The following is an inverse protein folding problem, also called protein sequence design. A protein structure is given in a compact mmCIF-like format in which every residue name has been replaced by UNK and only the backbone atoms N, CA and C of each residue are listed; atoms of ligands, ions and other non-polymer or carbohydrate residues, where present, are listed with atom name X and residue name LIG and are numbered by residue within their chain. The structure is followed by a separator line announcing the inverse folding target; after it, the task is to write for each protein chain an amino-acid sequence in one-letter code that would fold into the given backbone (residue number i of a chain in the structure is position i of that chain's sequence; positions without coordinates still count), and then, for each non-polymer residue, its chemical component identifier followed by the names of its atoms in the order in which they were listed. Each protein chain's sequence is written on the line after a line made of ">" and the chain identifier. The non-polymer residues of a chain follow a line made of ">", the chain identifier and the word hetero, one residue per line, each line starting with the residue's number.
data_IF_720222818876
#
_entry.id   IF_720222818876
#
_cell.length_a   1.000
_cell.length_b   1.000
_cell.length_c   1.000
_cell.angle_alpha   90.00
_cell.angle_beta   90.00
_cell.angle_gamma   90.00
#
_symmetry.space_group_name_H-M   'P 1'
#
loop_
_entity.id
_entity.type
_entity.pdbx_description
1 polymer ?
#
# COMPACT_ATOMS: atom_id res chain seq x y z
N UNK A 1 -55.43 -5.54 -30.94
CA UNK A 1 -54.61 -4.21 -30.64
C UNK A 1 -53.78 -4.64 -29.98
N UNK A 2 -54.24 -5.27 -27.92
CA UNK A 2 -53.51 -5.52 -27.12
C UNK A 2 -52.16 -6.67 -27.72
N UNK A 3 -52.76 -7.49 -28.18
CA UNK A 3 -51.91 -8.65 -28.60
C UNK A 3 -50.71 -8.26 -29.92
N UNK A 4 -51.51 -7.33 -30.39
CA UNK A 4 -50.20 -7.17 -31.61
C UNK A 4 -49.22 -6.07 -30.70
N UNK A 5 -50.37 -5.01 -29.97
CA UNK A 5 -48.81 -4.58 -28.91
C UNK A 5 -47.70 -5.11 -28.29
N UNK A 6 -48.50 -6.41 -27.38
CA UNK A 6 -47.35 -7.01 -27.06
C UNK A 6 -46.26 -7.89 -27.94
N UNK A 7 -46.92 -8.15 -28.93
CA UNK A 7 -46.37 -8.82 -30.12
C UNK A 7 -45.23 -8.12 -30.85
N UNK A 8 -45.06 -6.80 -31.06
CA UNK A 8 -44.48 -5.66 -31.33
C UNK A 8 -43.19 -5.42 -30.18
N UNK A 9 -43.68 -5.34 -28.89
CA UNK A 9 -42.82 -5.22 -28.36
C UNK A 9 -41.90 -6.48 -27.18
N UNK A 10 -42.13 -7.86 -27.72
CA UNK A 10 -41.51 -8.68 -28.00
C UNK A 10 -40.65 -8.67 -28.93
N UNK A 11 -40.63 -8.52 -29.71
CA UNK A 11 -39.80 -7.94 -31.39
C UNK A 11 -38.91 -7.08 -30.89
N UNK A 12 -38.90 -6.08 -30.45
CA UNK A 12 -38.29 -4.88 -29.81
C UNK A 12 -37.19 -5.22 -28.59
N UNK A 13 -37.85 -6.33 -27.76
CA UNK A 13 -37.13 -6.82 -26.70
C UNK A 13 -36.22 -7.47 -27.50
N UNK A 14 -36.01 -8.53 -28.33
CA UNK A 14 -35.29 -9.60 -29.34
C UNK A 14 -34.32 -8.77 -29.77
N UNK A 15 -34.92 -7.39 -30.73
CA UNK A 15 -33.61 -7.20 -31.53
C UNK A 15 -32.82 -5.94 -30.43
N UNK A 16 -33.34 -5.59 -29.20
CA UNK A 16 -32.53 -5.33 -28.47
C UNK A 16 -31.71 -5.52 -27.72
N UNK A 17 -31.73 -6.94 -27.42
CA UNK A 17 -30.83 -8.33 -26.96
C UNK A 17 -29.66 -8.78 -27.45
N UNK A 18 -30.17 -8.82 -29.25
CA UNK A 18 -29.14 -8.70 -30.32
C UNK A 18 -28.29 -7.69 -30.17
N UNK A 19 -28.88 -6.59 -30.23
CA UNK A 19 -27.86 -5.18 -30.07
C UNK A 19 -26.70 -5.27 -28.74
N UNK A 20 -27.48 -5.23 -27.63
CA UNK A 20 -26.81 -6.14 -26.83
C UNK A 20 -25.62 -6.81 -26.77
N UNK A 21 -25.78 -7.92 -27.37
CA UNK A 21 -25.12 -9.10 -27.29
C UNK A 21 -23.89 -8.68 -28.49
N UNK A 22 -24.17 -7.94 -29.51
CA UNK A 22 -23.14 -7.52 -30.73
C UNK A 22 -22.46 -6.60 -29.91
N UNK A 23 -22.79 -5.27 -29.22
CA UNK A 23 -22.19 -4.47 -28.74
C UNK A 23 -21.07 -4.87 -27.29
N UNK A 24 -21.56 -6.12 -26.83
CA UNK A 24 -20.64 -7.04 -25.63
C UNK A 24 -19.70 -7.47 -26.35
N UNK A 25 -19.53 -8.35 -27.52
CA UNK A 25 -18.71 -8.74 -28.55
C UNK A 25 -17.67 -8.20 -29.11
N UNK A 26 -18.13 -6.40 -29.46
CA UNK A 26 -17.36 -5.76 -30.38
C UNK A 26 -16.71 -4.93 -29.31
N UNK A 27 -17.08 -4.95 -27.59
CA UNK A 27 -16.40 -4.28 -26.56
C UNK A 27 -14.94 -5.32 -26.28
N UNK A 28 -15.78 -6.43 -26.06
CA UNK A 28 -14.80 -7.28 -25.89
C UNK A 28 -13.39 -7.44 -26.86
N UNK A 29 -13.68 -7.79 -28.09
CA UNK A 29 -12.33 -7.38 -29.22
C UNK A 29 -11.98 -5.76 -28.88
N UNK A 30 -12.45 -4.98 -28.82
CA UNK A 30 -11.78 -3.45 -28.83
C UNK A 30 -10.95 -3.55 -27.28
N UNK A 31 -11.49 -4.28 -26.41
CA UNK A 31 -10.58 -4.47 -24.88
C UNK A 31 -9.61 -5.31 -25.33
N UNK A 32 -9.48 -6.34 -25.73
CA UNK A 32 -8.26 -7.35 -26.56
C UNK A 32 -7.22 -6.42 -26.74
N UNK A 33 -7.78 -6.40 -27.88
CA UNK A 33 -6.96 -5.14 -28.82
C UNK A 33 -6.01 -3.86 -27.89
N UNK A 34 -6.86 -3.44 -27.44
CA UNK A 34 -6.76 -2.31 -26.19
C UNK A 34 -5.30 -2.72 -25.10
N UNK A 35 -5.71 -3.84 -24.76
CA UNK A 35 -4.73 -4.86 -23.98
C UNK A 35 -3.44 -4.78 -24.36
N UNK A 36 -3.37 -5.42 -25.89
CA UNK A 36 -2.40 -6.11 -26.67
C UNK A 36 -1.75 -4.64 -26.78
N UNK A 37 -2.21 -3.79 -27.09
CA UNK A 37 -1.54 -2.59 -27.66
C UNK A 37 -0.59 -2.29 -26.38
N UNK A 38 -1.07 -1.65 -25.42
CA UNK A 38 -0.34 -1.54 -23.94
C UNK A 38 0.30 -2.33 -23.35
N UNK A 39 -0.03 -3.58 -23.19
CA UNK A 39 1.10 -4.75 -23.45
C UNK A 39 2.47 -4.53 -23.90
N UNK A 40 2.30 -4.67 -25.24
CA UNK A 40 3.42 -3.87 -26.52
C UNK A 40 4.30 -2.47 -25.86
N UNK A 41 3.35 -1.36 -25.84
CA UNK A 41 3.57 -0.26 -25.26
C UNK A 41 4.94 -0.38 -23.81
N UNK A 42 4.40 -1.51 -23.15
CA UNK A 42 4.93 -1.64 -22.05
C UNK A 42 6.11 -2.40 -22.15
N UNK A 43 6.70 -3.48 -22.89
CA UNK A 43 7.39 -4.48 -23.51
C UNK A 43 8.53 -3.37 -24.47
N UNK A 44 7.72 -2.49 -24.94
CA UNK A 44 8.97 -1.68 -25.79
C UNK A 44 9.86 -0.68 -24.91
N UNK A 45 9.30 -0.37 -23.37
CA UNK A 45 9.21 1.15 -22.20
C UNK A 45 10.37 -0.35 -21.95
N UNK A 46 10.17 -1.26 -21.74
CA UNK A 46 11.13 -2.22 -20.90
C UNK A 46 12.34 -2.46 -21.87
N UNK A 47 12.21 -2.63 -23.06
CA UNK A 47 13.18 -3.14 -24.22
C UNK A 47 14.25 -1.73 -24.03
N UNK A 48 13.60 -0.61 -24.21
CA UNK A 48 14.50 1.30 -23.76
C UNK A 48 15.11 1.08 -22.34
N UNK A 49 14.71 0.40 -21.39
CA UNK A 49 15.21 0.38 -20.02
C UNK A 49 16.13 -0.97 -20.15
N UNK A 50 16.03 -1.79 -20.69
CA UNK A 50 17.41 -2.59 -20.77
C UNK A 50 18.62 -2.14 -21.84
N UNK A 51 18.11 -1.24 -23.09
CA UNK A 51 19.06 -0.50 -23.64
C UNK A 51 19.85 -0.03 -22.72
N UNK A 52 19.03 0.84 -22.23
CA UNK A 52 19.78 2.09 -21.47
C UNK A 52 20.78 1.37 -19.81
N UNK A 53 20.37 0.39 -19.62
CA UNK A 53 21.02 -0.41 -18.56
C UNK A 53 22.19 -0.98 -19.22
N UNK A 54 22.04 -2.26 -20.39
CA UNK A 54 23.35 -1.91 -20.53
C UNK A 54 24.37 -1.04 -20.85
N UNK A 55 23.74 -0.36 -21.75
CA UNK A 55 24.86 1.29 -21.97
C UNK A 55 25.81 1.59 -20.57
N UNK A 56 25.02 1.81 -19.36
CA UNK A 56 25.25 2.24 -18.29
C UNK A 56 26.28 1.13 -18.01
N UNK A 57 25.97 -0.02 -18.12
CA UNK A 57 26.95 -1.33 -17.33
C UNK A 57 28.49 -0.84 -18.05
N UNK A 58 28.07 -0.80 -19.25
CA UNK A 58 29.28 -0.56 -20.24
C UNK A 58 30.42 0.64 -19.70
N UNK A 59 29.55 1.19 -19.71
CA UNK A 59 30.34 2.86 -19.04
C UNK A 59 30.81 2.53 -17.50
N UNK A 60 30.45 2.06 -17.24
CA UNK A 60 30.80 1.72 -15.15
C UNK A 60 31.61 0.36 -15.49
N UNK A 61 31.77 -0.33 -16.15
CA UNK A 61 33.17 -1.29 -16.69
C UNK A 61 34.62 -0.46 -17.21
N UNK A 62 33.90 0.16 -17.85
CA UNK A 62 35.41 1.49 -18.88
C UNK A 62 35.32 1.99 -17.44
N UNK A 63 34.80 3.06 -16.52
CA UNK A 63 35.24 3.53 -15.34
C UNK A 63 35.57 2.60 -14.32
N UNK A 64 35.53 1.53 -13.94
CA UNK A 64 35.78 0.69 -12.95
C UNK A 64 37.48 -0.12 -13.60
N UNK A 65 37.60 -0.47 -14.54
CA UNK A 65 38.85 -0.36 -15.19
C UNK A 65 39.87 0.55 -15.34
N UNK A 66 39.02 1.79 -15.07
CA UNK A 66 40.27 2.71 -14.80
C UNK A 66 40.64 3.55 -13.03
N UNK A 67 39.86 3.02 -12.32
CA UNK A 67 40.04 2.72 -10.85
C UNK A 67 40.26 1.49 -10.54
N UNK A 68 40.49 0.34 -10.89
CA UNK A 68 41.13 -0.75 -10.88
C UNK A 68 42.73 -0.70 -11.32
N UNK A 69 43.12 0.50 -11.88
CA UNK A 69 44.44 0.92 -12.41
C UNK A 69 44.79 1.42 -10.47
N UNK A 70 44.07 1.99 -9.79
CA UNK A 70 44.23 2.58 -8.73
C UNK A 70 44.30 2.40 -7.29
N UNK A 71 43.33 1.24 -7.33
CA UNK A 71 43.13 0.86 -5.63
C UNK A 71 43.48 -1.04 -5.45
N UNK A 72 44.21 -1.17 -5.73
CA UNK A 72 44.89 -2.40 -5.34
C UNK A 72 45.30 -1.61 -3.47
N UNK A 73 44.39 -2.06 -2.18
CA UNK A 73 44.32 -2.20 -1.15
C UNK A 73 42.82 -1.92 -0.41
N UNK A 74 42.02 -2.60 0.10
CA UNK A 74 41.55 -2.68 1.65
C UNK A 74 40.69 -3.90 1.36
N UNK A 75 40.78 -4.90 2.25
CA UNK A 75 39.66 -5.99 2.52
C UNK A 75 39.07 -5.63 3.99
N UNK A 76 37.83 -6.14 3.92
CA UNK A 76 37.15 -6.75 5.26
C UNK A 76 35.62 -6.78 4.58
N UNK A 77 35.25 -8.25 5.26
CA UNK A 77 33.92 -8.77 5.52
C UNK A 77 33.02 -7.99 6.57
N UNK A 78 31.55 -7.86 6.90
CA UNK A 78 30.78 -8.26 7.71
C UNK A 78 29.55 -8.82 7.43
N UNK A 79 29.55 -9.66 7.14
CA UNK A 79 27.86 -10.67 7.77
C UNK A 79 26.86 -10.10 8.72
N UNK A 80 25.79 -9.60 8.34
CA UNK A 80 25.06 -9.35 9.67
C UNK A 80 23.99 -10.53 9.32
N UNK A 81 24.08 -10.73 10.54
CA UNK A 81 23.04 -12.11 11.09
C UNK A 81 21.81 -11.15 11.11
N UNK A 82 20.45 -11.84 10.89
CA UNK A 82 19.10 -11.34 10.47
C UNK A 82 18.62 -12.53 11.24
N UNK A 83 18.38 -11.98 11.96
CA UNK A 83 16.45 -12.72 12.36
C UNK A 83 16.46 -12.88 13.97
N UNK A 84 16.39 -11.81 14.57
CA UNK A 84 15.94 -11.51 16.12
C UNK A 84 14.66 -11.94 15.89
N UNK A 85 13.84 -12.73 16.32
CA UNK A 85 12.13 -12.53 17.01
C UNK A 85 11.96 -11.76 17.82
N UNK A 86 11.55 -10.59 17.94
CA UNK A 86 11.25 -9.83 18.88
C UNK A 86 9.88 -10.93 19.86
N UNK A 87 9.54 -10.96 20.95
CA UNK A 87 8.79 -11.65 21.56
C UNK A 87 7.80 -11.14 21.58
N UNK A 88 6.55 -10.85 20.66
CA UNK A 88 5.42 -10.23 21.00
C UNK A 88 4.83 -10.41 22.21
N UNK A 89 4.72 -9.11 23.01
CA UNK A 89 3.88 -8.61 24.40
C UNK A 89 2.20 -9.02 23.79
N UNK A 90 1.87 -10.02 24.69
CA UNK A 90 0.54 -10.06 24.72
C UNK A 90 -0.49 -8.74 24.11
N UNK A 91 -1.37 -8.03 23.16
CA UNK A 91 -1.94 -6.98 23.12
C UNK A 91 -3.09 -6.65 23.64
N UNK A 92 -2.96 -6.07 24.28
CA UNK A 92 -4.28 -5.51 24.86
C UNK A 92 -5.49 -4.58 24.42
N UNK A 93 -6.33 -4.62 23.59
CA UNK A 93 -7.41 -3.94 22.85
C UNK A 93 -7.33 -2.51 24.13
N UNK A 94 -7.29 -1.42 23.33
CA UNK A 94 -7.37 -0.07 24.00
C UNK A 94 -8.66 0.33 24.28
N UNK A 95 -9.50 1.29 24.97
CA UNK A 95 -10.74 1.60 25.48
C UNK A 95 -10.95 2.96 25.04
N UNK A 96 -9.82 3.87 25.28
CA UNK A 96 -9.60 5.05 24.61
C UNK A 96 -8.45 5.30 24.34
N UNK A 97 -8.21 6.75 23.24
CA UNK A 97 -7.03 7.22 22.73
C UNK A 97 -5.99 8.12 24.16
N UNK A 98 -5.17 7.44 23.90
CA UNK A 98 -3.82 7.89 24.64
C UNK A 98 -3.43 9.29 24.62
N UNK A 99 -3.74 9.39 23.48
CA UNK A 99 -2.79 11.06 22.91
C UNK A 99 -3.81 11.70 22.13
N UNK A 100 -4.16 12.59 21.57
CA UNK A 100 -4.69 12.93 20.76
C UNK A 100 -3.88 14.55 19.84
N UNK A 101 -3.11 14.09 18.61
CA UNK A 101 -1.98 15.13 18.28
C UNK A 101 -2.74 15.77 16.99
N UNK A 102 -2.26 17.25 17.16
CA UNK A 102 -2.53 18.25 16.06
C UNK A 102 -1.40 17.95 15.08
N UNK A 103 -1.28 16.99 13.92
CA UNK A 103 -0.24 16.75 13.22
C UNK A 103 0.25 17.21 12.34
N UNK A 104 -0.40 17.70 11.52
CA UNK A 104 -0.60 18.58 9.94
C UNK A 104 -1.26 20.18 10.00
N UNK A 105 -1.02 20.58 8.91
CA UNK A 105 -1.39 22.00 8.73
C UNK A 105 -2.49 21.89 7.80
N UNK A 106 -2.83 20.73 7.31
CA UNK A 106 -2.76 20.37 6.38
C UNK A 106 -3.70 19.25 6.53
N UNK A 107 -4.95 18.28 5.53
CA UNK A 107 -5.20 17.13 5.21
C UNK A 107 -3.90 16.23 5.48
N UNK A 108 -4.06 14.95 6.34
CA UNK A 108 -4.14 13.82 6.42
C UNK A 108 -3.96 12.64 5.91
N UNK A 109 -3.26 12.17 5.01
CA UNK A 109 -3.53 11.03 4.25
C UNK A 109 -2.81 9.78 4.38
N UNK A 110 -2.37 9.61 5.18
CA UNK A 110 -1.33 8.60 5.39
C UNK A 110 -0.39 8.07 6.87
N UNK A 111 -0.42 7.27 7.19
CA UNK A 111 0.61 7.25 8.61
C UNK A 111 1.38 5.41 8.57
N UNK A 112 2.63 5.63 8.93
CA UNK A 112 3.39 4.63 8.97
C UNK A 112 4.29 4.31 10.39
N UNK A 113 3.94 3.20 11.43
CA UNK A 113 5.09 2.98 12.18
C UNK A 113 6.24 2.34 11.30
N UNK A 114 7.52 2.49 12.01
CA UNK A 114 9.00 2.29 12.05
C UNK A 114 8.70 1.23 12.07
N UNK A 115 9.88 0.43 11.07
CA UNK A 115 10.12 -1.72 11.31
C UNK A 115 10.76 -1.60 13.03
N UNK A 116 11.50 -0.41 13.81
CA UNK A 116 12.02 -0.92 15.20
C UNK A 116 10.59 -0.18 16.05
N UNK A 117 9.52 0.15 15.77
CA UNK A 117 8.27 0.84 16.47
C UNK A 117 8.97 1.97 17.35
N UNK A 118 10.04 2.62 17.56
CA UNK A 118 10.48 3.62 18.05
C UNK A 118 9.89 5.10 17.25
N UNK A 119 9.42 5.16 16.09
CA UNK A 119 8.61 6.61 15.50
C UNK A 119 7.45 6.32 14.59
N UNK A 120 6.34 7.21 14.31
CA UNK A 120 5.96 6.74 13.40
C UNK A 120 5.76 8.29 12.41
N UNK A 121 5.61 7.71 11.17
CA UNK A 121 5.78 9.10 10.01
C UNK A 121 3.84 9.07 9.80
N UNK A 122 3.61 10.28 9.49
CA UNK A 122 2.61 10.78 8.75
C UNK A 122 2.77 11.31 7.35
N UNK A 123 1.74 11.55 6.51
CA UNK A 123 2.17 12.62 5.39
C UNK A 123 0.71 12.77 4.77
N UNK A 124 0.97 14.12 4.44
CA UNK A 124 -0.78 15.02 4.37
C UNK A 124 -0.86 15.95 3.00
N UNK A 125 -1.42 16.44 3.01
CA UNK A 125 -1.56 17.44 1.21
C UNK A 125 -0.52 18.89 2.00
N UNK A 126 -0.40 19.28 3.10
CA UNK A 126 1.20 19.97 3.15
C UNK A 126 2.22 19.86 2.28
N UNK A 127 2.20 18.63 1.87
CA UNK A 127 3.57 18.11 1.03
C UNK A 127 4.97 18.08 2.31
N UNK A 128 4.62 17.69 3.35
CA UNK A 128 5.56 17.14 3.90
C UNK A 128 5.44 15.72 4.83
N UNK A 129 6.00 14.77 5.09
CA UNK A 129 6.65 13.71 6.16
C UNK A 129 6.49 14.32 7.17
N UNK A 130 5.60 14.39 8.64
CA UNK A 130 6.27 14.65 9.57
C UNK A 130 6.65 13.35 10.60
N UNK A 131 7.31 13.50 11.13
CA UNK A 131 8.12 12.31 12.13
C UNK A 131 7.81 12.42 13.73
N UNK A 132 7.77 11.37 14.33
CA UNK A 132 7.08 11.75 15.58
C UNK A 132 7.69 10.54 16.12
N UNK A 133 8.11 10.67 17.59
CA UNK A 133 8.47 9.90 18.84
C UNK A 133 7.23 8.98 18.52
N UNK A 134 7.22 7.52 18.96
CA UNK A 134 6.45 6.70 19.14
C UNK A 134 5.79 6.40 20.76
N UNK A 135 6.35 7.04 21.63
CA UNK A 135 5.94 6.60 23.24
C UNK A 135 5.49 8.74 23.24
N UNK A 136 6.18 9.65 23.11
CA UNK A 136 5.80 10.88 23.54
C UNK A 136 4.92 11.49 22.56
N UNK A 137 4.83 11.18 21.05
CA UNK A 137 3.89 11.59 20.48
C UNK A 137 4.37 12.77 20.00
N UNK A 138 5.21 13.51 20.17
CA UNK A 138 6.09 14.59 19.95
C UNK A 138 6.95 14.22 18.67
N UNK A 139 6.81 15.64 17.51
CA UNK A 139 7.12 15.87 16.77
C UNK A 139 8.75 15.77 16.30
N UNK A 140 9.50 15.09 15.79
CA UNK A 140 10.74 14.65 15.91
C UNK A 140 11.31 15.84 14.62
N UNK A 141 11.05 15.36 13.53
CA UNK A 141 11.46 16.20 12.33
C UNK A 141 10.46 16.40 11.58
N UNK A 142 10.73 17.08 10.50
CA UNK A 142 9.92 17.32 9.11
C UNK A 142 10.21 17.31 7.93
N UNK A 143 10.14 16.73 6.82
CA UNK A 143 10.80 16.25 5.56
C UNK A 143 10.08 16.97 4.50
N UNK A 144 10.71 17.85 4.10
CA UNK A 144 10.12 18.46 2.81
C UNK A 144 10.44 18.09 1.93
N UNK A 145 10.40 18.54 0.42
CA UNK A 145 10.63 18.53 -1.07
C UNK A 145 9.68 17.54 -2.06
N UNK A 146 8.45 17.33 -1.44
CA UNK A 146 7.28 16.60 -2.34
C UNK A 146 6.69 17.72 -2.76
N UNK A 147 6.09 17.75 -4.04
CA UNK A 147 5.44 18.93 -4.72
C UNK A 147 4.01 19.14 -4.76
N UNK A 148 3.48 18.00 -4.73
CA UNK A 148 2.29 17.69 -3.84
C UNK A 148 1.61 17.16 -2.52
N UNK A 149 0.24 16.44 -2.48
CA UNK A 149 -0.06 15.74 -1.42
C UNK A 149 0.76 14.60 -1.11
N UNK A 150 1.20 14.06 -0.43
CA UNK A 150 1.76 13.24 -0.02
C UNK A 150 0.73 11.92 0.26
N UNK A 151 0.49 10.67 -0.73
CA UNK A 151 -0.56 9.81 -0.57
C UNK A 151 -0.63 8.61 0.10
N UNK A 152 1.48 8.27 0.57
CA UNK A 152 1.56 6.82 1.32
C UNK A 152 2.86 7.58 2.00
N UNK A 153 2.86 6.81 2.84
CA UNK A 153 4.57 6.79 3.52
C UNK A 153 5.02 5.36 4.27
N UNK A 154 6.12 4.98 3.58
CA UNK A 154 6.41 3.75 4.31
C UNK A 154 8.37 3.90 4.95
N UNK A 155 8.46 2.96 6.04
CA UNK A 155 9.82 3.35 6.86
C UNK A 155 10.41 2.01 5.90
N UNK A 156 11.97 1.87 5.45
CA UNK A 156 12.51 0.58 5.07
C UNK A 156 13.07 -0.28 6.28
N UNK A 157 13.55 -1.20 6.28
CA UNK A 157 13.28 -2.15 7.13
C UNK A 157 14.38 -2.27 8.50
N UNK A 158 15.39 -1.18 7.64
CA UNK A 158 16.94 -0.64 9.21
C UNK A 158 16.55 0.46 9.69
N UNK A 159 15.05 1.68 9.32
CA UNK A 159 14.86 2.49 9.50
C UNK A 159 16.12 4.05 9.56
N UNK A 160 15.95 3.78 7.92
CA UNK A 160 17.15 4.73 7.66
C UNK A 160 16.94 5.49 6.75
N UNK A 161 15.76 5.25 6.36
CA UNK A 161 15.25 6.02 5.04
C UNK A 161 13.68 5.49 5.04
N UNK A 162 13.25 7.03 4.54
CA UNK A 162 11.23 6.82 4.53
C UNK A 162 10.99 7.21 2.99
N UNK A 163 9.74 6.72 2.79
CA UNK A 163 9.42 6.79 1.19
C UNK A 163 8.19 7.32 1.52
N UNK A 164 7.75 8.32 0.49
CA UNK A 164 6.63 8.47 0.07
C UNK A 164 5.97 8.79 -0.99
N UNK A 165 5.00 8.50 -1.31
CA UNK A 165 4.52 8.59 -2.84
C UNK A 165 3.39 9.77 -2.71
N UNK A 166 3.43 10.15 -4.10
CA UNK A 166 3.16 11.74 -4.02
C UNK A 166 1.96 11.99 -5.67
N UNK A 167 1.51 12.93 -5.40
CA UNK A 167 0.10 13.22 -6.43
C UNK A 167 0.83 13.74 -7.13
N UNK A 168 1.90 14.12 -7.15
CA UNK A 168 2.85 14.87 -8.70
C UNK A 168 3.66 14.16 -9.06
N UNK A 169 3.02 12.70 -9.04
CA UNK A 169 3.62 11.62 -10.10
C UNK A 169 5.08 10.77 -9.69
N UNK A 170 5.67 11.29 -8.84
CA UNK A 170 6.84 10.75 -8.41
C UNK A 170 6.55 10.32 -6.60
N UNK A 171 7.50 9.21 -6.63
CA UNK A 171 7.91 8.64 -5.31
C UNK A 171 9.71 9.21 -5.06
N UNK A 172 9.70 9.49 -4.00
CA UNK A 172 10.55 10.32 -2.98
C UNK A 172 11.21 9.61 -1.73
N UNK A 173 12.42 9.34 -1.48
CA UNK A 173 12.89 8.71 -0.19
C UNK A 173 14.03 9.76 0.09
N UNK A 174 13.65 9.66 1.50
CA UNK A 174 15.03 11.16 2.34
C UNK A 174 15.36 9.87 3.57
N UNK A 175 16.72 9.99 3.65
CA UNK A 175 17.52 9.54 4.79
C UNK A 175 17.16 10.21 6.20
N UNK A 176 16.83 9.53 7.19
CA UNK A 176 16.53 9.69 8.49
C UNK A 176 17.85 9.92 9.01
N UNK A 177 19.13 9.60 8.80
CA UNK A 177 20.54 10.05 9.13
C UNK A 177 20.49 11.84 8.69
N UNK A 178 20.42 11.98 7.66
CA UNK A 178 20.80 13.40 7.06
C UNK A 178 19.41 14.83 7.03
N UNK A 179 17.82 13.85 7.06
CA UNK A 179 16.36 14.52 7.20
C UNK A 179 16.68 14.80 5.15
N UNK A 180 17.60 14.58 4.78
CA UNK A 180 17.16 14.99 3.19
C UNK A 180 16.68 14.17 2.30
N UNK A 181 16.27 14.72 1.09
CA UNK A 181 15.60 13.79 -0.32
C UNK A 181 17.07 13.30 -1.04
N UNK A 182 16.81 11.66 -0.86
CA UNK A 182 17.98 10.99 -1.18
C UNK A 182 17.85 11.01 -2.35
N UNK A 183 16.67 10.22 -3.26
CA UNK A 183 16.01 9.91 -4.48
C UNK A 183 14.85 10.65 -5.10
N UNK A 184 14.43 10.80 -6.35
CA UNK A 184 13.56 10.88 -6.80
C UNK A 184 13.12 10.31 -8.00
N UNK A 185 12.48 9.21 -7.46
CA UNK A 185 11.72 7.99 -8.61
C UNK A 185 10.59 8.76 -9.46
N UNK A 186 11.28 9.51 -10.56
CA UNK A 186 9.90 9.87 -11.64
C UNK A 186 9.69 9.03 -12.84
N UNK A 187 8.58 9.02 -13.54
CA UNK A 187 8.40 8.19 -14.64
C UNK A 187 6.98 7.67 -15.02
N UNK A 188 6.38 7.47 -13.58
CA UNK A 188 5.08 7.51 -13.53
C UNK A 188 4.30 9.15 -14.53
N UNK A 189 3.35 9.04 -15.33
CA UNK A 189 2.46 9.91 -15.79
C UNK A 189 1.10 10.29 -14.94
N UNK A 190 0.86 9.01 -14.13
CA UNK A 190 -0.33 9.54 -13.25
C UNK A 190 0.00 9.97 -11.92
N UNK A 191 -1.05 9.72 -10.66
CA UNK A 191 -0.52 10.11 -9.44
C UNK A 191 -0.26 8.77 -8.68
N UNK A 192 0.88 9.17 -7.83
CA UNK A 192 1.29 7.72 -7.29
C UNK A 192 0.80 7.38 -6.06
N UNK A 193 -0.01 6.13 -5.89
CA UNK A 193 -0.77 6.05 -4.57
C UNK A 193 -0.58 4.91 -3.50
N UNK A 194 0.82 4.33 -3.97
CA UNK A 194 1.56 3.52 -2.89
C UNK A 194 2.53 3.24 -3.21
N UNK A 195 3.72 2.74 -2.83
CA UNK A 195 4.71 2.44 -2.73
C UNK A 195 5.54 1.82 -1.41
N UNK A 196 6.16 1.03 -2.11
CA UNK A 196 6.89 -0.09 -1.12
C UNK A 196 8.28 -0.91 -1.09
N UNK A 197 8.85 -0.56 -0.06
CA UNK A 197 10.33 -0.75 -0.03
C UNK A 197 10.45 -2.40 0.04
N UNK A 198 11.21 -2.91 -0.65
CA UNK A 198 11.33 -4.19 -0.68
C UNK A 198 12.64 -4.69 0.55
N UNK A 199 12.76 -5.84 0.92
CA UNK A 199 13.43 -6.11 2.61
C UNK A 199 14.91 -5.62 2.58
N UNK A 200 15.32 -5.82 1.86
CA UNK A 200 16.60 -5.61 1.20
C UNK A 200 16.88 -3.92 1.19
N UNK A 201 16.02 -3.31 0.76
CA UNK A 201 15.68 -1.72 0.92
C UNK A 201 16.64 -1.54 -0.16
N UNK A 202 16.74 -2.76 -1.38
CA UNK A 202 17.48 -2.36 -3.00
C UNK A 202 16.65 -1.64 -3.40
N UNK A 203 15.50 -2.13 -3.69
CA UNK A 203 14.02 -1.61 -4.77
C UNK A 203 12.82 -1.82 -3.96
N UNK A 204 12.40 -0.74 -5.17
CA UNK A 204 11.31 0.11 -4.64
C UNK A 204 9.84 -0.23 -5.75
N UNK A 205 8.78 -0.76 -5.26
CA UNK A 205 7.84 -1.01 -5.56
C UNK A 205 6.49 -0.30 -5.67
N UNK A 206 6.00 0.83 -6.52
CA UNK A 206 5.15 1.82 -7.08
C UNK A 206 4.17 1.79 -7.79
N UNK A 207 2.51 1.87 -7.13
CA UNK A 207 1.45 1.90 -7.50
C UNK A 207 0.73 2.93 -8.02
N UNK A 208 -0.15 3.12 -9.45
CA UNK A 208 -0.26 4.34 -9.84
C UNK A 208 -2.10 4.71 -10.59
N UNK A 209 -2.22 5.70 -10.32
CA UNK A 209 -3.35 6.07 -11.76
C UNK A 209 -3.50 5.77 -12.98
N UNK A 210 -1.73 5.70 -13.38
CA UNK A 210 -1.26 5.73 -14.78
C UNK A 210 -2.00 4.08 -14.87
N UNK A 211 -2.34 3.40 -14.68
CA UNK A 211 -2.51 1.72 -14.38
C UNK A 211 -1.11 1.08 -15.13
N UNK A 212 -0.10 1.88 -13.90
CA UNK A 212 1.09 0.82 -14.26
C UNK A 212 1.66 0.33 -12.47
N UNK A 213 2.12 -0.53 -12.65
CA UNK A 213 3.40 -0.52 -11.33
C UNK A 213 4.99 -0.38 -11.97
N UNK A 214 5.36 0.45 -10.93
CA UNK A 214 6.98 0.27 -11.56
C UNK A 214 7.50 -0.22 -10.70
N UNK A 215 8.80 -1.21 -10.62
CA UNK A 215 9.67 -1.13 -9.91
C UNK A 215 11.14 -0.67 -10.10
N UNK A 216 11.27 0.46 -9.24
CA UNK A 216 12.67 0.84 -9.42
C UNK A 216 13.83 0.17 -8.53
N UNK A 217 15.23 0.45 -9.44
CA UNK A 217 16.31 0.24 -8.79
C UNK A 217 16.95 0.72 -8.21
N UNK A 218 17.48 1.22 -6.89
CA UNK A 218 17.70 2.29 -6.01
C UNK A 218 19.22 2.83 -5.77
N UNK A 219 20.24 1.55 -5.95
CA UNK A 219 21.16 1.76 -6.73
C UNK A 219 21.54 2.74 -7.69
N UNK A 220 20.95 1.67 -8.79
CA UNK A 220 20.87 2.63 -10.68
C UNK A 220 20.07 3.65 -10.33
N UNK A 221 19.24 3.54 -9.57
CA UNK A 221 18.03 5.46 -9.89
C UNK A 221 16.75 5.30 -10.24
N UNK A 222 16.61 4.41 -11.44
CA UNK A 222 15.97 3.88 -12.36
C UNK A 222 14.60 3.41 -12.24
N UNK A 223 13.86 3.24 -13.19
CA UNK A 223 12.79 2.00 -13.22
C UNK A 223 13.40 1.23 -13.95
N UNK A 224 13.55 -0.29 -13.48
CA UNK A 224 13.91 -1.63 -14.35
C UNK A 224 12.83 -2.39 -14.72
N UNK A 225 11.49 -2.28 -14.56
CA UNK A 225 10.29 -3.02 -15.13
C UNK A 225 9.04 -1.91 -14.84
N UNK A 226 8.12 -1.81 -16.13
CA UNK A 226 6.74 -0.86 -15.84
C UNK A 226 6.46 -2.67 -16.13
N UNK A 227 5.38 -2.66 -15.22
CA UNK A 227 4.13 -3.73 -15.47
C UNK A 227 2.55 -2.93 -15.54
N UNK A 228 1.93 -3.17 -16.83
CA UNK A 228 0.28 -2.68 -16.70
C UNK A 228 -0.65 -3.58 -15.90
N UNK A 229 -1.27 -2.50 -15.16
CA UNK A 229 -2.39 -3.90 -13.96
C UNK A 229 -4.08 -3.20 -14.75
N UNK A 230 -3.58 -2.88 -16.30
CA UNK A 230 -5.60 -2.74 -16.48
C UNK A 230 -6.29 -1.65 -15.90
N UNK A 231 -6.29 -1.33 -14.65
CA UNK A 231 -6.67 -0.61 -13.72
C UNK A 231 -5.94 0.18 -12.72
N UNK A 232 -6.57 1.10 -12.67
CA UNK A 232 -5.70 2.33 -11.50
C UNK A 232 -5.64 1.22 -10.16
N UNK A 233 -4.29 1.45 -10.22
CA UNK A 233 -3.50 1.41 -8.76
C UNK A 233 -3.61 1.55 -7.54
N UNK A 234 -4.83 1.74 -6.03
CA UNK A 234 -4.83 2.01 -5.08
C UNK A 234 -4.01 1.89 -4.00
N UNK A 235 -3.53 0.67 -3.66
CA UNK A 235 -2.53 -0.20 -3.03
C UNK A 235 -1.95 -1.07 -3.29
N UNK A 236 -0.69 -1.21 -3.07
CA UNK A 236 0.19 -2.14 -3.49
C UNK A 236 0.53 -3.18 -1.94
N UNK A 237 1.24 -3.95 -1.84
CA UNK A 237 1.88 -4.87 -0.94
C UNK A 237 2.56 -5.94 -1.41
N UNK A 238 3.61 -6.44 -0.90
CA UNK A 238 5.00 -7.39 -1.36
C UNK A 238 4.12 -8.70 -0.50
N UNK A 239 4.36 -10.09 -1.04
CA UNK A 239 4.02 -11.08 -0.59
C UNK A 239 5.54 -12.18 -0.12
N UNK A 240 6.57 -11.48 -0.96
CA UNK A 240 7.72 -12.38 -0.12
C UNK A 240 8.64 -10.61 -0.06
N UNK A 241 9.73 -11.00 0.84
CA UNK A 241 11.03 -10.36 1.52
C UNK A 241 11.69 -9.64 0.26
N UNK A 242 11.74 -10.08 -0.50
CA UNK A 242 12.40 -9.88 -1.80
C UNK A 242 11.50 -9.38 -2.71
N UNK A 243 10.19 -9.23 -2.70
CA UNK A 243 9.38 -8.75 -3.46
C UNK A 243 9.09 -8.99 -5.06
N UNK A 244 9.69 -9.91 -4.87
CA UNK A 244 9.13 -11.18 -6.24
C UNK A 244 7.73 -11.31 -6.92
N UNK A 245 6.94 -11.73 -5.88
CA UNK A 245 5.60 -11.45 -5.99
C UNK A 245 4.95 -10.15 -4.96
N UNK A 246 4.51 -9.36 -6.05
CA UNK A 246 3.43 -7.93 -5.94
C UNK A 246 1.89 -8.22 -5.76
N UNK A 247 1.51 -7.39 -4.97
CA UNK A 247 -0.37 -8.03 -4.79
C UNK A 247 -0.35 -6.35 -5.07
N UNK A 248 -1.60 -5.99 -6.05
CA UNK A 248 -2.28 -4.75 -6.08
C UNK A 248 -3.57 -4.41 -6.05
N UNK A 249 -4.31 -3.96 -5.29
CA UNK A 249 -5.35 -3.27 -5.18
C UNK A 249 -5.90 -2.46 -6.13
N UNK A 250 -7.06 -2.61 -7.04
CA UNK A 250 -7.24 -1.88 -7.99
C UNK A 250 -9.11 -1.29 -7.83
N UNK A 251 -9.24 -0.07 -8.66
CA UNK A 251 -10.54 0.72 -9.05
C UNK A 251 -11.24 0.06 -9.00
N UNK A 252 -11.20 -1.10 -10.28
CA UNK A 252 -12.03 -2.29 -10.76
C UNK A 252 -12.70 -3.10 -9.95
N UNK A 253 -12.50 -3.16 -8.80
CA UNK A 253 -12.72 -3.97 -7.38
C UNK A 253 -11.95 -5.33 -7.75
N UNK A 254 -10.98 -5.63 -8.73
CA UNK A 254 -10.04 -6.51 -8.67
C UNK A 254 -8.76 -6.45 -7.60
N UNK A 255 -8.40 -7.70 -7.45
CA UNK A 255 -6.96 -7.70 -6.42
C UNK A 255 -5.89 -9.00 -8.08
N UNK A 256 -4.66 -7.94 -8.11
CA UNK A 256 -4.29 -8.99 -8.91
C UNK A 256 -2.44 -9.39 -8.15
N UNK A 257 -2.09 -10.39 -8.75
CA UNK A 257 -0.29 -11.16 -8.21
C UNK A 257 -0.02 -10.74 -9.57
N UNK A 258 1.45 -10.50 -9.48
CA UNK A 258 2.08 -9.78 -10.29
C UNK A 258 3.73 -10.57 -9.88
N UNK A 259 4.46 -11.39 -11.15
CA UNK A 259 5.71 -11.26 -10.33
C UNK A 259 6.56 -9.88 -11.17
N UNK A 260 7.33 -9.93 -10.22
CA UNK A 260 8.09 -7.91 -10.40
C UNK A 260 9.08 -8.30 -11.39
N UNK A 261 9.69 -9.57 -11.22
CA UNK A 261 10.97 -9.96 -12.39
C UNK A 261 10.23 -10.11 -13.77
N UNK A 262 9.31 -10.80 -14.14
CA UNK A 262 8.95 -11.01 -15.76
C UNK A 262 8.22 -9.88 -15.96
N UNK A 263 7.26 -9.25 -14.56
CA UNK A 263 5.71 -8.25 -15.34
C UNK A 263 4.89 -9.18 -16.07
N UNK A 264 4.69 -10.31 -15.64
CA UNK A 264 3.85 -11.31 -16.26
C UNK A 264 2.92 -11.27 -14.67
N UNK A 265 1.51 -11.82 -15.49
CA UNK A 265 -0.06 -11.31 -14.38
C UNK A 265 0.58 -13.50 -13.99
N UNK A 266 0.40 -13.05 -12.37
CA UNK A 266 0.48 -14.95 -11.59
C UNK A 266 -1.23 -15.09 -11.27
N UNK A 267 -2.14 -14.27 -11.24
CA UNK A 267 -3.39 -14.37 -10.76
C UNK A 267 -4.03 -13.31 -10.57
N UNK A 268 -5.50 -13.40 -11.15
CA UNK A 268 -6.77 -12.30 -10.86
C UNK A 268 -7.69 -12.87 -10.08
N UNK A 269 -8.13 -11.95 -8.73
CA UNK A 269 -8.88 -12.41 -8.30
C UNK A 269 -10.13 -11.57 -8.26
N UNK A 270 -11.09 -11.96 -8.85
CA UNK A 270 -12.45 -11.33 -9.53
C UNK A 270 -13.30 -11.58 -8.07
N UNK A 271 -14.42 -10.89 -8.32
CA UNK A 271 -15.74 -11.31 -7.52
C UNK A 271 -15.50 -11.29 -5.82
N UNK A 272 -14.36 -11.27 -5.31
CA UNK A 272 -14.03 -10.94 -4.00
C UNK A 272 -14.64 -9.40 -3.14
N UNK A 273 -15.07 -8.68 -3.54
CA UNK A 273 -15.56 -7.44 -3.31
C UNK A 273 -16.09 -7.05 -4.27
N UNK A 274 -17.18 -6.32 -4.17
CA UNK A 274 -18.32 -5.70 -5.10
C UNK A 274 -18.13 -3.78 -4.74
N UNK A 275 -17.15 -3.81 -4.43
CA UNK A 275 -16.24 -2.04 -4.65
C UNK A 275 -14.98 -2.00 -4.23
N UNK A 276 -14.68 -0.69 -4.85
CA UNK A 276 -12.85 -0.96 -5.26
C UNK A 276 -12.13 -0.83 -3.88
N UNK A 277 -11.09 -1.44 -4.34
CA UNK A 277 -9.86 -2.00 -3.46
C UNK A 277 -9.55 -0.66 -2.85
N UNK A 278 -9.57 -0.54 -1.33
CA UNK A 278 -8.66 0.64 -0.84
C UNK A 278 -7.12 0.46 -0.25
N UNK A 279 -7.12 -0.72 0.48
CA UNK A 279 -6.15 -1.46 1.04
C UNK A 279 -5.62 -2.57 0.70
N UNK A 280 -4.32 -3.34 0.49
CA UNK A 280 -4.02 -4.82 0.81
C UNK A 280 -2.97 -4.47 1.79
N UNK A 281 -2.80 -6.00 2.41
CA UNK A 281 -1.54 -5.99 3.63
C UNK A 281 -1.76 -7.38 3.56
N UNK A 282 -0.26 -7.74 3.87
CA UNK A 282 -0.20 -9.02 4.33
C UNK A 282 -0.01 -9.78 5.73
N UNK A 283 -0.26 -10.55 6.49
CA UNK A 283 0.15 -9.99 7.70
C UNK A 283 1.31 -10.90 8.17
N UNK A 284 2.03 -10.13 8.97
CA UNK A 284 3.79 -10.61 9.58
C UNK A 284 4.06 -11.48 10.13
N UNK A 285 2.95 -12.32 10.15
CA UNK A 285 3.35 -13.62 11.06
C UNK A 285 3.66 -14.93 10.35
N UNK A 286 2.68 -15.31 9.56
CA UNK A 286 2.96 -15.73 8.65
C UNK A 286 2.96 -15.44 7.13
N UNK A 287 3.00 -14.60 6.59
CA UNK A 287 3.18 -13.85 5.18
C UNK A 287 1.95 -15.16 4.31
N UNK A 288 0.97 -15.21 4.81
CA UNK A 288 0.25 -16.15 3.72
C UNK A 288 -1.54 -15.50 3.77
N UNK A 289 -1.59 -14.89 5.10
CA UNK A 289 -2.90 -14.10 5.05
C UNK A 289 -2.78 -12.72 4.03
N UNK A 290 -3.53 -12.58 3.55
CA UNK A 290 -3.74 -10.84 2.81
C UNK A 290 -5.05 -10.25 3.39
N UNK A 291 -4.90 -9.10 3.97
CA UNK A 291 -6.26 -8.49 4.65
C UNK A 291 -6.42 -7.44 3.32
N UNK A 292 -7.69 -7.41 3.19
CA UNK A 292 -8.48 -6.23 1.79
C UNK A 292 -9.48 -5.72 2.44
N UNK A 293 -9.11 -4.10 2.17
CA UNK A 293 -10.35 -3.12 2.49
C UNK A 293 -11.01 -2.91 1.43
N UNK A 294 -12.13 -2.41 1.04
CA UNK A 294 -12.75 -2.19 0.45
C UNK A 294 -13.72 -1.26 0.77
N UNK A 295 -14.51 -0.12 -0.75
CA UNK A 295 -15.41 0.61 -0.56
C UNK A 295 -17.16 -0.19 -0.41
N UNK A 296 -17.15 -1.35 -0.69
CA UNK A 296 -18.72 -2.20 0.01
C UNK A 296 -18.34 -2.29 1.47
N UNK A 297 -17.76 -1.61 1.97
CA UNK A 297 -17.77 -1.76 3.56
C UNK A 297 -17.08 -3.22 3.98
N UNK A 298 -16.58 -3.87 3.81
CA UNK A 298 -16.03 -5.00 4.63
C UNK A 298 -14.80 -5.13 3.68
N UNK A 299 -14.00 -5.44 4.86
CA UNK A 299 -13.04 -6.25 5.04
C UNK A 299 -13.17 -7.90 4.75
N UNK A 300 -11.86 -7.92 4.33
CA UNK A 300 -11.86 -9.51 3.99
C UNK A 300 -10.20 -10.29 4.02
N UNK A 301 -10.12 -11.80 4.71
CA UNK A 301 -8.77 -12.04 4.62
C UNK A 301 -8.47 -13.41 3.26
N UNK A 302 -7.90 -13.29 3.42
CA UNK A 302 -7.83 -14.51 2.10
C UNK A 302 -6.59 -15.20 1.89
N UNK A 303 -6.49 -16.30 1.91
CA UNK A 303 -5.31 -17.42 2.09
C UNK A 303 -4.64 -17.36 0.41
N UNK A 304 -3.32 -17.06 0.56
CA UNK A 304 -2.87 -16.65 -1.14
C UNK A 304 -2.31 -17.61 -1.84
N UNK A 305 -2.15 -19.38 -0.81
CA UNK A 305 -1.90 -19.86 -1.38
C UNK A 305 -2.98 -20.96 -2.16
N UNK A 306 -4.20 -20.81 -1.49
CA UNK A 306 -5.58 -21.20 -2.11
C UNK A 306 -6.73 -19.99 -2.85
N UNK A 307 -5.72 -18.95 -2.41
CA UNK A 307 -6.81 -17.66 -2.95
C UNK A 307 -8.47 -17.67 -3.01
N UNK A 308 -8.37 -18.23 -1.68
CA UNK A 308 -9.94 -18.51 -0.97
C UNK A 308 -9.75 -17.72 -0.01
N UNK A 309 -10.97 -17.10 0.57
CA UNK A 309 -11.52 -16.02 1.49
C UNK A 309 -11.74 -16.81 2.52
N UNK A 310 -11.07 -16.47 3.58
CA UNK A 310 -10.42 -17.26 5.09
C UNK A 310 -11.59 -16.57 5.65
N UNK A 311 -12.40 -15.17 5.78
CA UNK A 311 -13.04 -14.47 7.13
C UNK A 311 -13.03 -13.05 6.06
N UNK A 312 -14.82 -12.50 6.19
CA UNK A 312 -14.78 -11.56 6.09
C UNK A 312 -15.34 -10.67 7.06
N UNK A 313 -14.78 -9.73 7.61
CA UNK A 313 -15.37 -8.03 8.63
C UNK A 313 -16.24 -7.24 7.89
N UNK A 314 -17.14 -6.80 8.81
CA UNK A 314 -18.37 -6.08 8.51
C UNK A 314 -18.82 -5.76 9.97
N UNK A 315 -19.56 -4.20 10.15
CA UNK A 315 -20.15 -4.24 11.00
C UNK A 315 -21.41 -2.92 10.59
N UNK A 316 -22.60 -2.93 11.37
CA UNK A 316 -23.31 -1.94 10.64
C UNK A 316 -22.95 -0.44 10.85
N UNK A 317 -22.15 0.14 11.80
CA UNK A 317 -21.48 1.62 11.82
C UNK A 317 -19.89 1.67 11.04
N UNK A 318 -19.68 0.25 10.37
CA UNK A 318 -18.39 0.89 9.68
C UNK A 318 -18.77 1.19 8.24
N UNK A 319 -17.90 2.18 7.46
CA UNK A 319 -18.04 2.76 6.54
C UNK A 319 -16.82 2.85 5.87
N UNK A 320 -16.39 2.53 4.60
CA UNK A 320 -14.87 2.89 4.58
C UNK A 320 -15.09 4.33 3.15
N UNK A 321 -15.21 5.49 3.42
CA UNK A 321 -15.39 6.61 2.86
C UNK A 321 -14.23 6.97 1.92
N UNK A 322 -13.32 6.94 1.80
CA UNK A 322 -11.75 6.96 0.98
C UNK A 322 -11.43 5.84 0.19
N UNK A 323 -10.69 6.72 -1.21
CA UNK A 323 -9.99 5.41 -1.95
C UNK A 323 -8.70 4.84 -1.44
N UNK A 324 -8.10 5.92 -0.46
CA UNK A 324 -7.12 5.24 0.29
C UNK A 324 -6.99 5.04 1.59
N UNK A 325 -8.07 4.63 1.94
CA UNK A 325 -8.12 4.11 3.56
C UNK A 325 -7.48 2.85 3.93
N UNK A 326 -6.46 3.06 4.74
CA UNK A 326 -5.69 1.92 5.45
C UNK A 326 -6.00 0.77 6.26
N UNK A 327 -6.10 -0.14 5.96
CA UNK A 327 -6.25 -1.37 7.06
C UNK A 327 -5.07 -2.25 7.65
N UNK A 328 -4.96 -2.59 8.92
CA UNK A 328 -3.91 -3.33 9.00
C UNK A 328 -4.05 -4.23 9.96
N UNK A 329 -3.08 -5.57 9.99
CA UNK A 329 -3.21 -6.55 10.81
C UNK A 329 -2.52 -6.11 12.31
N UNK A 330 -2.97 -6.60 13.80
CA UNK A 330 -1.79 -6.70 14.80
C UNK A 330 -0.89 -7.45 14.48
N UNK A 331 0.50 -7.37 15.47
CA UNK A 331 2.13 -7.84 14.59
C UNK A 331 1.46 -9.34 15.46
N UNK A 332 0.54 -9.37 16.29
CA UNK A 332 0.68 -11.22 16.98
C UNK A 332 -0.53 -11.32 15.70
N UNK A 333 -1.02 -11.24 14.72
CA UNK A 333 -2.14 -11.75 13.84
C UNK A 333 -3.46 -12.07 14.21
N UNK A 334 -3.46 -11.48 15.18
CA UNK A 334 -5.01 -11.66 16.27
C UNK A 334 -6.29 -10.50 16.09
N UNK A 335 -5.96 -9.18 15.51
CA UNK A 335 -6.77 -8.69 15.29
C UNK A 335 -6.63 -7.96 13.72
N UNK A 336 -7.61 -7.28 13.23
CA UNK A 336 -8.01 -6.27 12.72
C UNK A 336 -8.30 -4.85 12.74
N UNK A 337 -7.42 -4.11 12.09
CA UNK A 337 -7.76 -2.46 12.49
C UNK A 337 -8.50 -1.82 10.82
N UNK A 338 -9.42 -0.80 11.33
CA UNK A 338 -9.30 -0.04 10.06
C UNK A 338 -9.90 1.05 10.66
N UNK A 339 -10.34 2.12 9.54
CA UNK A 339 -10.86 3.45 10.31
C UNK A 339 -11.99 3.46 9.71
N UNK A 340 -13.29 4.12 10.11
CA UNK A 340 -14.72 4.45 9.74
C UNK A 340 -14.69 5.73 9.20
N UNK A 341 -15.45 6.20 8.04
CA UNK A 341 -16.11 7.71 7.83
C UNK A 341 -16.75 8.17 8.61
N UNK A 342 -17.10 7.41 9.95
CA UNK A 342 -17.50 8.78 11.02
C UNK A 342 -16.51 9.01 12.04
N UNK A 343 -15.10 8.79 11.70
CA UNK A 343 -14.60 8.89 12.65
C UNK A 343 -14.41 7.94 13.75
N UNK A 344 -14.81 6.45 13.92
CA UNK A 344 -14.75 5.18 14.82
C UNK A 344 -13.67 4.11 14.32
N UNK A 345 -12.86 3.83 15.07
CA UNK A 345 -11.75 2.74 14.57
C UNK A 345 -12.43 1.95 15.68
N UNK A 346 -12.39 0.59 14.04
CA UNK A 346 -13.40 -0.68 14.43
C UNK A 346 -12.26 -1.64 14.33
N UNK A 347 -11.68 -2.46 15.40
CA UNK A 347 -11.47 -3.50 15.79
C UNK A 347 -11.94 -4.73 15.67
N UNK A 348 -11.68 -6.11 14.69
CA UNK A 348 -12.32 -7.35 14.63
C UNK A 348 -10.96 -8.16 15.60
N UNK A 349 -11.73 -9.41 15.44
CA UNK A 349 -11.05 -10.76 16.12
C UNK A 349 -10.51 -10.94 14.94
N UNK A 350 -9.42 -11.48 14.56
CA UNK A 350 -8.58 -11.80 12.96
C UNK A 350 -9.18 -13.76 12.48
N UNK A 351 -9.10 -14.48 14.08
CA UNK A 351 -9.52 -15.67 13.87
C UNK A 351 -11.62 -15.76 14.03
N UNK A 352 -12.23 -14.90 15.11
CA UNK A 352 -13.86 -15.11 15.06
C UNK A 352 -14.36 -14.57 13.92
N UNK A 353 -13.76 -12.81 13.42
CA UNK A 353 -14.52 -12.32 12.57
C UNK A 353 -15.33 -11.02 13.47
N UNK A 354 -15.43 -11.50 14.84
CA UNK A 354 -16.43 -10.89 15.50
C UNK A 354 -15.51 -9.12 15.61
N UNK A 355 -16.61 -8.40 15.83
CA UNK A 355 -15.82 -6.92 16.24
C UNK A 355 -16.08 -7.22 17.75
N UNK A 356 -14.40 -6.58 17.89
CA UNK A 356 -14.55 -6.17 19.57
C UNK A 356 -14.44 -4.96 20.07
N UNK A 357 -13.90 -4.35 19.16
CA UNK A 357 -14.42 -2.49 19.74
C UNK A 357 -14.46 -1.64 18.48
N UNK A 358 -15.47 -0.52 18.64
CA UNK A 358 -16.07 0.38 18.01
C UNK A 358 -15.62 1.34 19.09
N UNK A 359 -14.68 2.36 18.70
CA UNK A 359 -13.71 3.54 19.27
C UNK A 359 -13.96 4.95 18.52
N UNK A 360 -14.67 5.95 19.16
CA UNK A 360 -14.96 7.14 17.76
C UNK A 360 -14.42 8.42 19.11
N UNK A 361 -13.36 8.69 18.56
CA UNK A 361 -12.51 9.48 19.47
C UNK A 361 -11.88 10.13 17.90
N UNK A 362 -11.96 10.31 16.95
CA UNK A 362 -12.02 11.15 15.64
C UNK A 362 -13.06 11.72 15.29
N UNK A 363 -12.86 13.17 15.13
CA UNK A 363 -14.13 14.04 14.54
C UNK A 363 -14.42 13.91 12.82
N UNK A 364 -13.17 13.68 12.32
CA UNK A 364 -13.49 13.23 10.68
C UNK A 364 -13.33 12.04 10.36
N UNK A 365 -13.24 11.85 8.73
CA UNK A 365 -13.00 9.89 8.19
C UNK A 365 -11.72 10.03 8.94
N UNK A 366 -11.00 8.50 9.58
CA UNK A 366 -9.93 8.05 10.08
C UNK A 366 -9.27 7.44 8.42
N UNK A 367 -8.09 7.77 8.02
CA UNK A 367 -7.67 7.62 6.63
C UNK A 367 -6.51 6.62 6.41
N UNK A 368 -5.52 6.28 7.76
CA UNK A 368 -4.78 5.54 8.00
C UNK A 368 -4.85 5.34 9.47
N UNK A 369 -4.67 3.79 9.14
CA UNK A 369 -4.38 3.35 10.69
C UNK A 369 -2.89 2.25 10.55
N UNK A 370 -2.26 2.38 11.44
CA UNK A 370 -0.79 1.69 11.39
C UNK A 370 -0.39 0.80 12.91
N UNK A 371 0.01 -0.36 13.44
CA UNK A 371 0.38 -0.73 14.19
C UNK A 371 1.42 -0.97 14.71
N UNK A 372 2.33 -0.72 15.92
CA UNK A 372 3.67 -0.27 16.38
C UNK A 372 3.57 -1.80 16.33
N UNK A 373 4.75 -2.06 15.87
CA UNK A 373 5.20 -3.59 15.53
C UNK A 373 5.32 -4.50 16.88
N UNK A 374 6.16 -3.37 17.83
CA UNK A 374 6.53 -4.30 18.69
C UNK A 374 4.94 -4.56 20.07
N UNK A 375 4.06 -3.83 19.38
CA UNK A 375 2.33 -3.76 19.44
C UNK A 375 2.10 -3.22 21.07
N UNK A 376 3.04 -2.29 21.35
CA UNK A 376 2.94 -1.18 22.22
C UNK A 376 1.45 -0.19 22.37
N UNK A 377 1.45 0.11 20.88
CA UNK A 377 0.60 1.47 20.36
C UNK A 377 -0.16 0.86 19.12
N UNK A 378 -1.08 1.06 18.68
CA UNK A 378 -2.20 2.09 17.50
C UNK A 378 -1.82 3.57 17.19
N UNK A 379 -1.60 3.32 16.14
CA UNK A 379 -1.79 5.12 15.17
C UNK A 379 -2.63 4.99 14.39
N UNK A 380 -3.74 6.41 14.14
CA UNK A 380 -4.85 6.28 13.84
C UNK A 380 -4.28 7.77 13.08
N UNK A 381 -4.89 8.14 11.78
CA UNK A 381 -4.75 9.27 11.16
C UNK A 381 -6.01 9.43 10.81
N UNK A 382 -6.50 10.88 11.27
CA UNK A 382 -8.23 11.59 10.23
C UNK A 382 -7.95 12.60 9.73
N UNK A 383 -8.38 12.42 8.35
CA UNK A 383 -8.29 13.63 7.53
C UNK A 383 -8.36 14.98 7.76
N UNK A 384 -8.96 15.29 8.83
CA UNK A 384 -9.17 16.22 9.62
C UNK A 384 -7.65 17.10 10.69
N UNK A 385 -6.49 16.47 9.92
CA UNK A 385 -4.98 17.06 10.77
C UNK A 385 -4.92 16.37 11.93
N UNK A 386 -5.38 15.81 12.75
CA UNK A 386 -5.10 14.89 13.90
C UNK A 386 -4.61 13.09 13.76
N UNK A 387 -3.86 12.74 14.70
CA UNK A 387 -3.72 11.14 14.95
C UNK A 387 -3.60 11.15 16.46
N UNK A 388 -4.56 10.09 16.20
CA UNK A 388 -4.53 9.65 17.93
C UNK A 388 -3.64 8.63 17.76
N UNK A 389 -3.09 8.20 18.86
CA UNK A 389 -2.43 7.30 19.43
C UNK A 389 -3.21 6.44 20.56
N UNK A 390 -2.67 4.96 20.38
CA UNK A 390 -3.77 4.16 21.52
C UNK A 390 -2.92 3.15 22.14
N UNK A 391 -2.86 3.56 23.71
CA UNK A 391 -2.14 2.22 23.99
C UNK A 391 -2.37 0.45 24.09
N UNK A 392 -1.67 0.05 23.59
CA UNK A 392 -2.41 -1.10 23.30
C UNK A 392 -1.34 -2.55 24.32
N UNK A 393 -0.58 -2.02 25.33
CA UNK A 393 0.72 -2.63 26.18
C UNK A 393 -0.43 -2.61 27.00
N UNK A 394 0.22 -4.45 27.80
CA UNK A 394 -0.30 -4.60 28.90
C UNK A 394 0.21 -4.27 30.56
N UNK A 395 0.86 -2.97 30.25
CA UNK A 395 1.53 -2.20 31.73
C UNK A 395 0.16 -1.24 31.60
N UNK A 396 -0.29 -0.78 30.58
CA UNK A 396 -0.61 0.59 31.47
C UNK A 396 -2.53 0.31 31.37
N UNK A 397 -2.54 -1.00 31.75
CA UNK A 397 -3.87 -1.37 32.42
C UNK A 397 -3.85 -1.69 33.84
N UNK A 398 -2.55 -1.68 34.39
CA UNK A 398 -2.73 -2.00 35.66
C UNK A 398 -2.77 -0.35 36.51
N UNK A 399 -2.99 0.43 35.71
CA UNK A 399 -3.14 2.15 36.72
C UNK A 399 -4.32 2.45 36.52
N UNK A 400 -5.46 1.68 36.25
CA UNK A 400 -6.88 2.74 35.90
C UNK A 400 -7.62 1.66 36.71
N UNK A 401 -7.51 1.41 37.79
CA UNK A 401 -7.89 0.73 38.39
C UNK A 401 -7.90 0.44 40.02
N UNK A 402 -7.23 1.98 40.32
CA UNK A 402 -6.99 2.50 41.72
C UNK A 402 -7.78 3.87 41.53
#
# INVERSE_FOLDING_TARGET
>A
MLQDELAALQLEMVTTEDKINILRKENEQLLERWINKMNEEAEKMNEATQFYETALEQAKLDADRQKLKQAKRRDASSSVDLAKAIPFSNIVLPKKASKRISAHDAEIHCIAASSTGTMFATGGADKKIKLFDAKTGNITHSLSGALQTITSVQFNSTDELVLGSCTDNATRIWSLATHRLKHTLTGHIGKVYAAKFTMDSNRVISGSHDRTLKVWDLQKGYNTRTIFTFSSCNDVCLMDPDGQTVISGHLDNNIRLWDARTGVGIKELTGIHSGQITSVSITATDGTTLLTNSRDNTLKTIDVRMYDIVRSFQAETYRNGLNWSRSTFSPDGKYVAAGSADGSLHIWNAKTGKLERALAEHSSVICGVSWNPNGDFLYTAEKNKAVCMWDTSTVANSNSSK
#
